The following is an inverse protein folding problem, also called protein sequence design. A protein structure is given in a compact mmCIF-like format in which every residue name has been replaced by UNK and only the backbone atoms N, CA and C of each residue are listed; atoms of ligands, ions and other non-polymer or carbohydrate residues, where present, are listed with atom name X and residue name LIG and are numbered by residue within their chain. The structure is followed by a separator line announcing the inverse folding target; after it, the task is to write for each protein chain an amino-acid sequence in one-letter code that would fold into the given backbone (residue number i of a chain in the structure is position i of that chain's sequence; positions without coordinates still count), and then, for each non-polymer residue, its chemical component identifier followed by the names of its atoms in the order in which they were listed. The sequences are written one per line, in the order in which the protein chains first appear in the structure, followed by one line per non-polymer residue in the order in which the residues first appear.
data_IF_857909977616
#
_entry.id   IF_857909977616
#
_cell.length_a   1.000
_cell.length_b   1.000
_cell.length_c   1.000
_cell.angle_alpha   90.00
_cell.angle_beta   90.00
_cell.angle_gamma   90.00
#
_symmetry.space_group_name_H-M   'P 1'
#
loop_
_entity.id
_entity.type
_entity.pdbx_description
1 polymer ?
#
# COMPACT_ATOMS: atom_id res chain seq x y z
N UNK A 1 11.61 43.38 -11.77
CA UNK A 1 11.48 42.40 -12.36
C UNK A 1 12.21 42.08 -10.66
N UNK A 2 11.41 40.88 -10.27
CA UNK A 2 11.08 40.09 -8.89
C UNK A 2 11.84 38.72 -9.06
N UNK A 3 12.75 38.24 -8.57
CA UNK A 3 13.26 37.26 -8.60
C UNK A 3 12.93 36.43 -7.08
N UNK A 4 12.72 34.85 -7.12
CA UNK A 4 12.33 33.83 -6.16
C UNK A 4 13.49 33.28 -5.92
N UNK A 5 14.14 33.83 -4.62
CA UNK A 5 15.73 32.97 -4.43
C UNK A 5 14.92 31.93 -3.30
N UNK A 6 15.99 30.60 -2.92
CA UNK A 6 15.38 30.06 -2.08
C UNK A 6 16.74 28.49 -2.50
N UNK A 7 16.43 27.87 -3.43
CA UNK A 7 16.97 26.64 -4.10
C UNK A 7 18.90 27.34 -3.95
N UNK A 8 19.39 26.13 -3.81
CA UNK A 8 20.90 26.08 -3.27
C UNK A 8 21.70 25.85 -4.60
N UNK A 9 21.27 25.11 -5.54
CA UNK A 9 21.84 24.62 -6.89
C UNK A 9 20.49 25.17 -7.78
N UNK A 10 20.87 24.35 -9.04
CA UNK A 10 20.44 25.15 -10.30
C UNK A 10 19.26 24.04 -10.61
N UNK A 11 18.19 25.11 -11.05
CA UNK A 11 16.79 24.60 -11.35
C UNK A 11 16.37 23.94 -12.55
N UNK A 12 15.75 22.52 -12.95
CA UNK A 12 15.35 21.84 -13.53
C UNK A 12 14.10 21.66 -14.16
N UNK A 13 13.10 22.00 -13.39
CA UNK A 13 11.63 22.29 -13.57
C UNK A 13 11.30 23.10 -13.28
N UNK A 14 10.04 23.77 -13.86
CA UNK A 14 9.60 24.99 -13.34
C UNK A 14 8.15 24.34 -13.47
N UNK A 15 7.27 24.53 -13.17
CA UNK A 15 5.37 24.37 -13.82
C UNK A 15 4.69 25.53 -12.54
N UNK A 16 3.26 25.65 -13.64
CA UNK A 16 2.99 27.13 -13.10
C UNK A 16 1.56 26.16 -12.58
N UNK A 17 0.76 26.47 -11.51
CA UNK A 17 -0.22 26.43 -10.78
C UNK A 17 -1.36 27.36 -10.49
N UNK A 18 -2.44 27.46 -11.13
CA UNK A 18 -3.45 28.88 -10.36
C UNK A 18 -2.55 30.04 -9.93
N UNK A 19 -2.12 29.82 -8.59
CA UNK A 19 -1.54 30.82 -7.93
C UNK A 19 -0.56 30.80 -7.25
N UNK A 20 0.56 29.76 -7.90
CA UNK A 20 1.50 29.16 -7.40
C UNK A 20 2.59 28.75 -8.28
N UNK A 21 3.99 28.63 -8.49
CA UNK A 21 5.09 28.03 -8.98
C UNK A 21 5.59 26.97 -8.43
N UNK A 22 6.31 25.95 -8.95
CA UNK A 22 6.68 25.00 -8.36
C UNK A 22 7.92 24.95 -9.30
N UNK A 23 8.78 24.45 -8.66
CA UNK A 23 10.19 24.46 -9.04
C UNK A 23 10.75 22.97 -8.21
N UNK A 24 11.95 22.26 -9.25
CA UNK A 24 12.56 21.27 -8.95
C UNK A 24 13.85 21.30 -9.22
N UNK A 25 14.79 21.24 -8.16
CA UNK A 25 16.22 21.73 -8.35
C UNK A 25 17.01 20.54 -8.13
N UNK A 26 18.68 20.56 -8.55
CA UNK A 26 19.73 20.11 -8.17
C UNK A 26 20.02 19.96 -6.66
N UNK A 27 19.23 20.45 -5.86
CA UNK A 27 19.64 20.60 -4.55
C UNK A 27 18.90 19.13 -4.14
N UNK A 28 18.07 18.41 -4.32
CA UNK A 28 17.33 17.07 -4.17
C UNK A 28 16.01 17.88 -3.22
N UNK A 29 15.53 18.87 -3.67
CA UNK A 29 14.39 19.27 -2.89
C UNK A 29 13.42 20.00 -4.25
N UNK A 30 12.33 20.32 -4.02
CA UNK A 30 11.12 20.54 -4.71
C UNK A 30 10.19 22.09 -3.66
N UNK A 31 9.91 22.69 -4.40
CA UNK A 31 9.49 24.03 -3.78
C UNK A 31 8.31 24.53 -4.17
N UNK A 32 7.51 24.80 -3.55
CA UNK A 32 6.16 25.81 -3.79
C UNK A 32 6.43 27.30 -3.35
N UNK A 33 5.90 28.18 -4.06
CA UNK A 33 6.07 29.26 -4.27
C UNK A 33 4.80 30.43 -4.70
N UNK A 34 4.78 31.16 -3.35
CA UNK A 34 3.10 32.08 -4.07
C UNK A 34 3.69 33.17 -4.84
N UNK A 35 2.54 33.21 -5.66
CA UNK A 35 3.01 34.13 -6.82
C UNK A 35 2.56 35.55 -6.46
N UNK A 36 1.93 35.59 -4.99
CA UNK A 36 1.21 36.70 -4.47
C UNK A 36 2.67 37.40 -3.88
N UNK A 37 2.92 36.56 -2.57
CA UNK A 37 3.87 36.95 -1.56
C UNK A 37 5.10 36.86 -2.11
N UNK A 38 5.79 36.04 -3.06
CA UNK A 38 7.00 35.66 -3.98
C UNK A 38 7.53 34.62 -2.57
N UNK A 39 7.15 34.30 -1.68
CA UNK A 39 7.90 33.68 -0.57
C UNK A 39 7.52 31.71 -0.69
N UNK A 40 8.69 31.03 -0.59
CA UNK A 40 8.63 29.56 -0.80
C UNK A 40 7.65 29.50 0.36
N UNK A 41 6.67 28.66 0.04
CA UNK A 41 4.92 27.82 0.92
C UNK A 41 5.68 26.86 1.60
N UNK A 42 6.10 25.99 0.47
CA UNK A 42 6.64 24.58 1.14
C UNK A 42 7.85 24.25 0.36
N UNK A 43 8.21 23.22 0.69
CA UNK A 43 9.38 22.52 0.85
C UNK A 43 9.80 20.64 0.66
N UNK A 44 9.57 20.41 -0.49
CA UNK A 44 9.74 18.80 -0.27
C UNK A 44 10.97 17.92 -0.43
N UNK A 45 11.37 17.36 0.71
CA UNK A 45 12.99 16.95 0.76
C UNK A 45 12.96 15.55 1.00
N UNK A 46 13.86 14.96 0.60
CA UNK A 46 13.70 13.51 0.65
C UNK A 46 14.43 12.76 -0.26
N UNK A 47 14.62 13.23 -1.60
CA UNK A 47 15.31 12.32 -2.63
C UNK A 47 16.80 12.68 -2.55
N UNK A 48 17.67 11.47 -2.52
CA UNK A 48 19.16 11.47 -2.41
C UNK A 48 19.69 12.10 -3.87
N UNK A 49 18.86 12.41 -5.17
CA UNK A 49 19.47 12.75 -6.24
C UNK A 49 19.25 14.34 -6.60
N UNK A 50 19.30 14.58 -7.48
CA UNK A 50 18.51 15.86 -8.36
C UNK A 50 17.78 15.57 -8.60
N UNK A 51 16.38 16.08 -8.42
CA UNK A 51 15.16 16.41 -8.52
C UNK A 51 15.00 16.73 -10.07
N UNK A 52 15.10 15.69 -11.18
CA UNK A 52 15.09 16.12 -12.50
C UNK A 52 13.80 17.16 -13.34
N UNK A 53 12.64 16.08 -12.68
CA UNK A 53 11.07 16.53 -13.21
C UNK A 53 10.12 16.17 -12.38
N UNK A 54 9.18 16.66 -12.32
CA UNK A 54 7.77 16.31 -11.82
C UNK A 54 6.58 16.63 -11.92
N UNK A 55 5.42 16.53 -11.84
CA UNK A 55 4.27 16.34 -12.15
C UNK A 55 2.97 16.33 -11.03
N UNK A 56 1.73 17.13 -11.14
CA UNK A 56 0.95 17.06 -10.01
C UNK A 56 -0.32 15.67 -10.88
N UNK A 57 -0.33 14.82 -9.82
CA UNK A 57 -1.18 13.38 -10.26
C UNK A 57 -2.59 13.76 -9.94
N UNK A 58 -2.86 14.59 -9.26
CA UNK A 58 -4.33 15.00 -8.52
C UNK A 58 -4.24 16.12 -7.78
N UNK A 59 -4.95 16.97 -7.09
CA UNK A 59 -5.28 18.38 -6.04
C UNK A 59 -3.94 17.77 -4.79
N UNK A 60 -4.41 16.75 -4.39
CA UNK A 60 -3.36 16.35 -3.40
C UNK A 60 -2.24 15.46 -3.45
N UNK A 61 -1.82 15.00 -4.96
CA UNK A 61 -0.59 14.51 -4.98
C UNK A 61 -0.28 14.81 -6.08
N UNK A 62 1.56 14.79 -5.62
CA UNK A 62 2.95 14.64 -6.90
C UNK A 62 3.54 14.04 -6.70
N UNK A 63 3.51 13.64 -8.16
CA UNK A 63 4.96 12.65 -8.51
C UNK A 63 6.29 13.23 -9.12
N UNK A 64 7.92 12.78 -8.24
CA UNK A 64 8.88 13.56 -9.10
C UNK A 64 9.87 12.68 -9.18
N UNK A 65 10.57 12.68 -9.99
CA UNK A 65 11.86 11.77 -10.24
C UNK A 65 12.99 12.36 -10.13
N UNK A 66 14.17 12.03 -10.10
CA UNK A 66 15.13 12.08 -9.70
C UNK A 66 16.75 11.33 -10.39
N UNK A 67 17.58 12.00 -10.09
CA UNK A 67 19.10 11.42 -10.33
C UNK A 67 19.11 10.15 -9.89
N UNK A 68 18.56 10.03 -8.36
CA UNK A 68 18.69 8.45 -7.95
C UNK A 68 17.82 7.22 -8.01
N UNK A 69 17.16 7.51 -9.59
CA UNK A 69 16.30 6.68 -10.04
C UNK A 69 15.23 5.91 -8.83
N UNK A 70 14.96 7.02 -8.18
CA UNK A 70 13.24 7.02 -7.69
C UNK A 70 12.48 7.65 -8.22
N UNK A 71 10.83 7.19 -8.40
CA UNK A 71 9.85 7.81 -8.20
C UNK A 71 9.21 7.75 -6.82
N UNK A 72 9.09 9.04 -6.34
CA UNK A 72 8.60 9.68 -5.44
C UNK A 72 6.69 9.89 -5.31
N UNK A 73 6.26 9.67 -4.60
CA UNK A 73 4.64 10.12 -4.13
C UNK A 73 4.62 11.06 -3.27
N UNK A 74 4.12 12.31 -3.15
CA UNK A 74 3.95 13.27 -2.20
C UNK A 74 2.79 13.61 -2.12
N UNK A 75 2.41 13.33 -0.87
CA UNK A 75 0.94 14.39 -0.31
C UNK A 75 1.00 15.72 -0.21
N UNK A 76 0.38 16.60 -0.81
CA UNK A 76 0.60 18.47 -0.79
C UNK A 76 0.12 18.96 0.10
N UNK A 77 -0.80 18.26 0.96
CA UNK A 77 -1.43 18.83 2.17
C UNK A 77 -0.66 18.40 3.61
N UNK A 78 0.15 17.51 3.80
CA UNK A 78 0.83 17.27 4.86
C UNK A 78 2.43 17.46 4.04
N UNK A 79 2.86 17.62 2.89
CA UNK A 79 4.22 17.61 2.75
C UNK A 79 4.96 16.49 3.08
N UNK A 80 4.22 15.17 3.05
CA UNK A 80 5.31 13.98 3.04
C UNK A 80 5.23 13.14 2.47
N UNK A 81 6.33 12.39 1.81
CA UNK A 81 6.21 11.62 1.36
C UNK A 81 5.50 10.16 1.39
N UNK A 82 4.94 9.61 0.55
CA UNK A 82 3.44 8.74 0.37
C UNK A 82 4.11 7.43 0.05
N UNK A 83 4.59 7.75 -1.20
CA UNK A 83 5.81 6.36 -1.39
C UNK A 83 6.74 6.56 -2.52
N UNK A 84 7.81 5.51 -2.47
CA UNK A 84 8.80 5.29 -2.95
C UNK A 84 8.62 4.37 -3.84
N UNK A 85 9.25 4.70 -5.17
CA UNK A 85 9.22 3.68 -6.00
C UNK A 85 10.75 3.08 -7.15
N UNK A 86 11.37 2.01 -6.77
CA UNK A 86 12.85 1.80 -7.31
C UNK A 86 11.99 1.51 -8.76
N UNK A 87 12.75 2.67 -9.36
CA UNK A 87 11.36 2.91 -10.62
C UNK A 87 12.56 2.68 -11.72
N UNK A 88 13.79 2.92 -11.77
CA UNK A 88 15.13 2.53 -13.04
C UNK A 88 16.33 2.54 -12.55
N UNK A 89 16.67 1.39 -12.24
CA UNK A 89 18.59 1.14 -12.66
C UNK A 89 19.61 2.83 -12.26
N UNK A 90 19.16 3.54 -13.26
CA UNK A 90 19.51 4.63 -13.35
C UNK A 90 19.01 6.22 -13.25
N UNK A 91 19.01 7.68 -14.08
CA UNK A 91 18.30 8.59 -13.68
C UNK A 91 17.66 8.25 -14.35
N UNK A 92 16.25 9.18 -14.00
CA UNK A 92 14.87 9.29 -14.96
C UNK A 92 14.71 10.53 -15.23
N UNK A 93 14.46 11.17 -16.45
CA UNK A 93 14.46 12.01 -17.20
C UNK A 93 13.57 13.22 -17.06
N UNK A 94 12.23 12.12 -17.06
CA UNK A 94 11.01 12.38 -17.36
C UNK A 94 10.41 11.79 -16.99
N UNK A 95 8.75 12.25 -16.08
CA UNK A 95 7.70 11.90 -15.63
C UNK A 95 6.40 12.80 -16.13
N UNK A 96 5.45 12.05 -16.97
CA UNK A 96 4.37 12.34 -17.15
C UNK A 96 3.14 11.90 -16.43
N UNK A 97 2.24 12.39 -16.68
CA UNK A 97 0.70 11.56 -16.52
C UNK A 97 -0.32 11.44 -17.06
N UNK A 98 -1.05 10.93 -17.40
CA UNK A 98 -2.34 10.36 -18.49
C UNK A 98 -3.37 10.56 -17.80
N UNK A 99 -4.30 11.46 -17.89
CA UNK A 99 -5.56 11.72 -17.31
C UNK A 99 -6.43 10.49 -17.43
N UNK A 100 -6.23 10.32 -19.01
CA UNK A 100 -6.88 8.68 -19.86
C UNK A 100 -6.86 7.65 -19.00
N UNK A 101 -5.87 7.00 -19.14
CA UNK A 101 -5.17 6.25 -18.14
C UNK A 101 -5.01 6.05 -16.63
N UNK A 102 -4.92 7.09 -16.25
CA UNK A 102 -4.67 7.33 -14.80
C UNK A 102 -3.17 6.96 -14.48
N UNK A 103 -2.69 6.89 -15.36
CA UNK A 103 -1.38 6.11 -14.96
C UNK A 103 -0.09 7.05 -15.16
N UNK A 104 0.97 6.93 -14.47
CA UNK A 104 2.33 7.76 -14.28
C UNK A 104 3.33 7.22 -15.79
N UNK A 105 3.98 8.05 -16.19
CA UNK A 105 5.09 7.39 -17.31
C UNK A 105 6.27 7.64 -16.77
N UNK A 106 7.11 7.14 -16.41
CA UNK A 106 8.27 7.46 -16.36
C UNK A 106 9.70 6.69 -17.30
N UNK A 107 10.28 7.84 -17.46
CA UNK A 107 11.48 7.63 -18.94
C UNK A 107 13.03 7.50 -18.02
N UNK A 108 13.92 6.65 -18.14
CA UNK A 108 14.87 6.90 -17.52
C UNK A 108 16.04 7.04 -18.70
N UNK A 109 17.16 7.15 -18.18
CA UNK A 109 18.61 6.77 -18.81
C UNK A 109 18.95 5.55 -19.36
N UNK A 110 18.46 4.80 -18.87
CA UNK A 110 18.13 3.04 -18.75
C UNK A 110 18.11 2.89 -20.31
N UNK A 111 17.42 3.84 -21.07
CA UNK A 111 16.32 3.55 -22.08
C UNK A 111 15.08 3.14 -21.88
N UNK A 112 14.59 2.68 -20.91
CA UNK A 112 13.37 1.97 -20.43
C UNK A 112 12.40 3.27 -20.47
N UNK A 113 10.55 3.06 -20.57
CA UNK A 113 10.19 3.48 -20.16
C UNK A 113 8.90 2.67 -19.29
N UNK A 114 8.44 2.73 -18.08
CA UNK A 114 7.35 2.25 -17.41
C UNK A 114 6.49 2.78 -17.27
N UNK A 115 5.18 2.08 -17.10
CA UNK A 115 3.69 2.78 -17.17
C UNK A 115 3.82 2.44 -15.79
N UNK A 116 2.89 3.32 -14.66
CA UNK A 116 2.72 3.36 -13.41
C UNK A 116 1.24 2.90 -12.75
N UNK A 117 0.39 2.28 -12.72
CA UNK A 117 -0.94 2.25 -12.05
C UNK A 117 -1.17 2.27 -10.64
N UNK A 118 -1.79 3.28 -10.53
CA UNK A 118 -2.06 3.42 -9.22
C UNK A 118 -3.24 2.08 -8.72
N UNK A 119 -2.81 1.22 -7.87
CA UNK A 119 -3.77 -0.10 -7.59
C UNK A 119 -4.38 0.42 -5.98
N UNK A 120 -3.98 1.12 -5.35
CA UNK A 120 -4.05 1.39 -3.92
C UNK A 120 -5.57 1.83 -3.33
N UNK A 121 -6.62 1.55 -4.33
CA UNK A 121 -8.27 1.62 -4.19
C UNK A 121 -8.44 0.32 -4.39
N UNK A 122 -8.18 -0.18 -5.60
CA UNK A 122 -8.31 -2.17 -5.69
C UNK A 122 -7.47 -3.08 -4.21
N UNK A 123 -6.36 -2.68 -3.93
CA UNK A 123 -5.86 -3.45 -2.45
C UNK A 123 -6.37 -2.75 -1.97
N UNK A 124 -6.92 -1.67 -1.17
CA UNK A 124 -7.87 -1.39 0.14
C UNK A 124 -9.17 -2.08 -0.28
N UNK A 125 -10.07 -2.43 -1.06
CA UNK A 125 -10.92 -3.20 -1.15
C UNK A 125 -10.61 -4.41 -1.15
N UNK A 126 -10.00 -5.06 -2.19
CA UNK A 126 -9.34 -6.50 -1.59
C UNK A 126 -9.07 -6.94 0.23
N UNK A 127 -8.47 -5.55 0.88
CA UNK A 127 -8.24 -5.69 2.32
C UNK A 127 -9.33 -6.17 3.07
N UNK A 128 -10.70 -4.74 2.36
CA UNK A 128 -11.81 -4.55 2.96
C UNK A 128 -13.15 -5.93 2.87
N UNK A 129 -12.42 -6.62 1.97
CA UNK A 129 -13.21 -7.71 1.86
C UNK A 129 -13.01 -8.92 2.56
N UNK A 130 -11.30 -9.35 2.48
CA UNK A 130 -10.76 -9.92 2.95
C UNK A 130 -11.24 -9.92 5.07
N UNK A 131 -11.19 -8.85 5.32
CA UNK A 131 -11.37 -7.90 6.58
C UNK A 131 -13.34 -9.06 7.03
N UNK A 132 -13.98 -7.80 6.26
CA UNK A 132 -15.23 -8.70 6.12
C UNK A 132 -15.72 -9.93 6.10
N UNK A 133 -14.97 -10.66 5.83
CA UNK A 133 -15.08 -12.51 5.20
C UNK A 133 -14.69 -12.85 6.92
N UNK A 134 -13.52 -12.38 6.98
CA UNK A 134 -12.90 -12.79 8.91
C UNK A 134 -14.12 -12.65 9.45
N UNK A 135 -15.09 -11.47 9.78
CA UNK A 135 -16.10 -10.91 10.56
C UNK A 135 -16.76 -12.06 10.39
N UNK A 136 -17.56 -12.04 8.87
CA UNK A 136 -18.47 -13.01 8.78
C UNK A 136 -18.69 -14.65 9.31
N UNK A 137 -16.71 -15.16 9.50
CA UNK A 137 -17.04 -16.09 9.61
C UNK A 137 -17.00 -16.88 11.20
N UNK A 138 -16.34 -15.40 11.49
CA UNK A 138 -16.33 -15.69 13.47
C UNK A 138 -17.85 -15.59 13.47
N UNK A 139 -18.38 -14.23 13.50
CA UNK A 139 -20.11 -14.80 13.61
C UNK A 139 -20.55 -15.56 13.51
N UNK A 140 -20.55 -16.26 12.22
CA UNK A 140 -21.18 -17.68 11.95
C UNK A 140 -20.78 -18.41 13.13
N UNK A 141 -19.29 -18.69 13.19
CA UNK A 141 -18.98 -19.69 14.19
C UNK A 141 -19.71 -19.37 15.88
N UNK A 142 -19.56 -18.14 16.16
CA UNK A 142 -20.01 -17.88 17.24
C UNK A 142 -21.27 -18.37 17.38
N UNK A 143 -22.25 -17.90 16.20
CA UNK A 143 -24.08 -18.36 16.41
C UNK A 143 -24.02 -20.14 16.15
N UNK A 144 -22.89 -20.48 15.42
CA UNK A 144 -22.93 -22.12 15.66
C UNK A 144 -22.83 -22.76 16.96
N UNK A 145 -21.71 -22.29 17.96
CA UNK A 145 -21.29 -22.50 18.95
C UNK A 145 -22.56 -21.86 20.24
N UNK A 146 -23.01 -20.74 20.29
CA UNK A 146 -24.44 -20.71 21.01
C UNK A 146 -25.91 -21.38 20.19
N UNK A 147 -26.09 -21.59 19.71
CA UNK A 147 -26.89 -22.47 19.26
C UNK A 147 -26.88 -23.83 20.05
N UNK A 148 -25.53 -24.50 20.29
CA UNK A 148 -25.34 -25.42 20.72
C UNK A 148 -24.76 -26.55 19.84
N UNK A 149 -24.96 -26.13 18.17
CA UNK A 149 -24.63 -27.18 17.49
C UNK A 149 -22.96 -27.27 17.14
N UNK A 150 -22.08 -27.72 18.15
CA UNK A 150 -20.70 -28.54 18.28
C UNK A 150 -19.87 -28.72 16.99
N UNK A 151 -20.93 -29.83 16.46
CA UNK A 151 -20.87 -30.88 15.40
C UNK A 151 -20.39 -29.54 14.30
N UNK A 152 -21.61 -29.09 14.00
CA UNK A 152 -21.48 -28.24 12.72
C UNK A 152 -20.44 -27.20 12.96
N UNK A 153 -20.06 -26.47 13.82
CA UNK A 153 -19.34 -25.43 14.57
C UNK A 153 -17.77 -26.11 14.46
N UNK A 154 -17.63 -27.39 14.46
CA UNK A 154 -16.49 -27.72 14.41
C UNK A 154 -16.15 -28.18 12.81
N UNK A 155 -17.37 -28.54 12.17
CA UNK A 155 -17.15 -28.98 10.67
C UNK A 155 -16.58 -27.48 9.96
N UNK A 156 -17.11 -26.25 10.20
CA UNK A 156 -16.96 -24.79 9.95
C UNK A 156 -15.85 -24.54 9.71
N UNK A 157 -14.85 -24.51 11.13
CA UNK A 157 -13.48 -24.43 11.44
C UNK A 157 -12.58 -25.46 10.47
N UNK A 158 -13.44 -26.16 10.36
CA UNK A 158 -11.97 -27.67 9.73
C UNK A 158 -12.30 -27.22 8.09
N UNK A 159 -13.48 -26.95 7.35
CA UNK A 159 -13.36 -26.83 6.13
C UNK A 159 -12.81 -25.03 5.99
N UNK A 160 -12.40 -24.20 7.05
CA UNK A 160 -11.82 -22.59 6.79
C UNK A 160 -10.40 -23.01 7.40
N UNK A 161 -10.07 -23.91 7.81
CA UNK A 161 -8.39 -24.31 7.84
C UNK A 161 -7.96 -25.20 6.53
N UNK A 162 -8.83 -26.35 5.95
CA UNK A 162 -8.48 -26.68 4.90
C UNK A 162 -8.05 -25.37 3.54
N UNK A 163 -9.51 -24.81 3.54
CA UNK A 163 -9.11 -23.33 2.64
C UNK A 163 -7.93 -22.89 2.73
N UNK A 164 -7.38 -22.27 3.69
CA UNK A 164 -6.50 -21.73 4.28
C UNK A 164 -5.14 -22.08 4.24
N UNK A 165 -5.05 -23.32 4.11
CA UNK A 165 -3.93 -24.39 4.22
C UNK A 165 -3.19 -24.48 2.50
N UNK A 166 -2.36 -23.91 2.17
CA UNK A 166 -1.90 -24.34 0.51
C UNK A 166 -1.46 -25.48 1.14
N UNK A 167 -0.63 -25.94 2.33
CA UNK A 167 0.10 -27.24 2.19
C UNK A 167 -0.88 -28.46 2.22
N UNK A 168 -0.76 -29.27 1.30
CA UNK A 168 -1.27 -31.25 1.40
C UNK A 168 -0.87 -31.84 2.28
N UNK A 169 -0.26 -31.38 3.42
CA UNK A 169 0.18 -31.90 4.12
C UNK A 169 -0.65 -31.60 5.59
N UNK A 170 -1.19 -30.92 5.90
CA UNK A 170 -2.16 -30.33 6.67
C UNK A 170 -3.59 -30.95 6.53
N UNK A 171 -3.86 -31.23 5.30
CA UNK A 171 -5.66 -31.82 4.66
C UNK A 171 -5.36 -33.55 5.29
N UNK A 172 -3.95 -34.26 4.96
CA UNK A 172 -3.92 -35.54 5.66
C UNK A 172 -3.89 -35.51 6.89
N UNK A 173 -3.38 -34.77 7.91
CA UNK A 173 -3.29 -35.11 9.57
C UNK A 173 -4.56 -34.24 10.02
N UNK A 174 -5.26 -33.72 9.28
CA UNK A 174 -6.70 -33.01 9.88
C UNK A 174 -7.51 -34.38 9.50
N UNK A 175 -7.49 -34.65 8.53
CA UNK A 175 -8.36 -36.13 7.59
C UNK A 175 -8.23 -37.09 9.30
N UNK A 176 -6.74 -37.14 9.47
CA UNK A 176 -6.16 -38.69 10.63
C UNK A 176 -6.86 -38.43 11.86
N UNK A 177 -7.11 -36.55 12.52
CA UNK A 177 -7.64 -36.18 13.63
C UNK A 177 -9.36 -36.58 13.46
N UNK A 178 -10.19 -36.41 12.64
CA UNK A 178 -11.23 -36.65 12.45
C UNK A 178 -11.79 -37.68 12.69
N UNK A 179 -11.07 -38.65 12.07
CA UNK A 179 -11.73 -40.17 11.69
C UNK A 179 -11.40 -41.01 13.43
N UNK A 180 -10.31 -40.34 14.46
CA UNK A 180 -10.17 -40.26 15.88
C UNK A 180 -11.13 -39.75 16.42
N UNK A 181 -11.41 -38.30 16.40
CA UNK A 181 -12.92 -37.93 17.08
C UNK A 181 -14.25 -38.03 17.28
N UNK A 182 -14.49 -38.24 15.93
CA UNK A 182 -16.10 -38.59 15.79
C UNK A 182 -16.29 -40.30 16.73
N UNK A 183 -15.03 -40.98 17.51
CA UNK A 183 -15.70 -41.83 18.26
C UNK A 183 -15.14 -41.51 19.87
N UNK A 184 -14.45 -40.24 19.98
CA UNK A 184 -14.26 -39.70 21.17
C UNK A 184 -15.10 -38.61 21.90
N UNK A 185 -15.48 -37.96 21.34
CA UNK A 185 -16.63 -36.83 21.69
C UNK A 185 -17.94 -37.05 22.01
N UNK A 186 -18.24 -38.40 21.79
CA UNK A 186 -19.23 -38.63 22.60
C UNK A 186 -18.97 -38.80 23.83
N UNK A 187 -17.93 -38.38 24.78
CA UNK A 187 -17.50 -39.18 26.13
C UNK A 187 -17.44 -37.18 26.57
N UNK A 188 -16.88 -36.35 26.41
CA UNK A 188 -15.89 -35.33 26.97
C UNK A 188 -16.25 -33.94 26.34
N UNK A 189 -17.24 -33.38 26.46
CA UNK A 189 -17.64 -31.57 25.99
C UNK A 189 -16.61 -30.72 27.33
N UNK A 190 -15.41 -31.07 27.88
CA UNK A 190 -15.12 -30.15 28.96
C UNK A 190 -13.26 -29.97 28.39
N UNK A 191 -13.19 -30.58 27.16
CA UNK A 191 -11.94 -30.52 26.86
C UNK A 191 -11.75 -29.36 25.35
N UNK A 192 -12.63 -29.49 24.78
CA UNK A 192 -12.85 -28.53 24.08
C UNK A 192 -12.26 -26.80 24.11
N UNK A 193 -12.82 -26.48 25.11
CA UNK A 193 -12.40 -24.98 25.52
C UNK A 193 -11.35 -24.81 25.64
N UNK A 194 -10.48 -25.49 26.68
CA UNK A 194 -8.67 -25.23 26.71
C UNK A 194 -7.87 -25.55 25.31
N UNK A 195 -8.67 -25.90 24.19
CA UNK A 195 -7.40 -26.34 23.18
C UNK A 195 -8.07 -24.74 22.41
N UNK A 196 -8.81 -24.05 22.31
CA UNK A 196 -9.03 -22.57 21.63
C UNK A 196 -8.10 -21.56 22.35
N UNK A 197 -8.08 -21.59 23.53
CA UNK A 197 -7.33 -20.73 24.53
C UNK A 197 -5.79 -20.81 24.05
N UNK A 198 -5.39 -22.02 24.09
CA UNK A 198 -3.73 -22.32 23.34
C UNK A 198 -3.22 -22.58 22.22
N UNK A 199 -4.19 -22.38 21.04
CA UNK A 199 -4.14 -22.04 19.84
C UNK A 199 -3.43 -19.95 19.27
N UNK A 200 -4.44 -19.22 19.97
CA UNK A 200 -4.03 -17.72 20.01
C UNK A 200 -2.77 -17.59 20.39
N UNK A 201 -2.21 -18.17 21.29
CA UNK A 201 -0.59 -17.73 21.39
C UNK A 201 0.92 -18.00 20.30
N UNK A 202 0.47 -18.37 19.17
CA UNK A 202 1.20 -19.08 18.19
C UNK A 202 0.61 -18.56 16.98
N UNK A 203 1.19 -16.95 16.47
CA UNK A 203 1.06 -16.22 15.29
C UNK A 203 1.26 -15.08 15.53
#
# INVERSE_FOLDING_TARGET
MTALSGHRRGIWRVMFSAESVWTASADCSIKKWSLNSFQCLSTFEGHLGSVLDFIGIDEKRLASVSSDGLLKVWDLKTGTNVGNFDAHEDKIWSVTYSEATKEIITAGRDGNIFFWTDKTDEKREEERQKANEIVKTEQTLANLVHSGELDKALRFVFIFLIIKSDSIFTVRFISCVILIDTKYLQSKSKYVLNFFERSTFYF
#
